data_IF_108967439433
#
_entry.id   IF_108967439433
#
_cell.length_a   1.000
_cell.length_b   1.000
_cell.length_c   1.000
_cell.angle_alpha   90.00
_cell.angle_beta   90.00
_cell.angle_gamma   90.00
#
_symmetry.space_group_name_H-M   'P 1'
#
loop_
_entity.id
_entity.type
_entity.pdbx_description
1 polymer ?
#
# COMPACT_ATOMS: atom_id res chain seq x y z
N UNK A 1 1.84 24.23 -32.72
CA UNK A 1 2.89 23.33 -32.32
C UNK A 1 3.64 23.32 -30.92
N UNK A 2 2.75 24.58 -30.03
CA UNK A 2 3.28 24.66 -28.57
C UNK A 2 2.12 24.03 -27.66
N UNK A 3 0.37 24.28 -28.28
CA UNK A 3 -0.26 23.51 -27.30
C UNK A 3 -0.29 21.93 -27.44
N UNK A 4 -0.01 21.11 -28.62
CA UNK A 4 0.29 19.94 -28.67
C UNK A 4 1.09 19.04 -27.82
N UNK A 5 2.30 19.68 -27.54
CA UNK A 5 3.06 18.94 -26.34
C UNK A 5 2.50 19.79 -25.03
N UNK A 6 1.93 20.67 -24.56
CA UNK A 6 1.11 21.05 -23.42
C UNK A 6 0.08 19.71 -23.25
N UNK A 7 -0.11 19.36 -24.43
CA UNK A 7 -1.51 18.12 -24.28
C UNK A 7 -0.62 17.12 -23.69
N UNK A 8 0.15 16.36 -24.76
CA UNK A 8 1.08 15.28 -24.53
C UNK A 8 1.47 14.74 -23.07
N UNK A 9 2.06 16.17 -22.88
CA UNK A 9 2.70 15.94 -21.06
C UNK A 9 1.47 16.04 -19.99
N UNK A 10 0.42 16.79 -20.24
CA UNK A 10 -0.60 16.53 -19.36
C UNK A 10 -1.33 15.30 -19.44
N UNK A 11 -1.49 14.39 -20.40
CA UNK A 11 -2.28 13.21 -21.21
C UNK A 11 -1.14 11.95 -20.56
N UNK A 12 0.36 12.61 -20.49
CA UNK A 12 1.06 11.00 -19.53
C UNK A 12 0.95 11.23 -18.42
N UNK A 13 1.00 12.56 -17.96
CA UNK A 13 0.42 12.64 -16.05
C UNK A 13 -0.44 11.91 -15.68
N UNK A 14 -1.45 11.95 -16.64
CA UNK A 14 -3.04 11.77 -16.51
C UNK A 14 -3.41 10.30 -16.19
N UNK A 15 -1.99 9.40 -16.72
CA UNK A 15 -2.71 8.18 -17.48
C UNK A 15 -1.86 6.72 -16.01
N UNK A 16 -1.58 8.11 -15.37
CA UNK A 16 -1.36 6.93 -13.23
C UNK A 16 -2.70 6.95 -12.82
N UNK A 17 -3.45 7.48 -12.64
CA UNK A 17 -4.73 7.38 -11.93
C UNK A 17 -5.53 6.44 -11.84
N UNK A 18 -5.58 5.24 -12.19
CA UNK A 18 -5.76 4.36 -12.00
C UNK A 18 -4.78 3.16 -10.65
N UNK A 19 -5.31 3.19 -9.86
CA UNK A 19 -4.18 2.81 -8.54
C UNK A 19 -5.11 1.86 -7.66
N UNK A 20 -4.70 0.90 -7.34
CA UNK A 20 -5.07 -0.26 -6.25
C UNK A 20 -4.62 0.47 -4.55
N UNK A 21 -5.74 0.33 -3.86
CA UNK A 21 -5.25 0.16 -2.65
C UNK A 21 -4.84 -0.72 -2.43
N UNK A 22 -3.42 -0.73 -1.46
CA UNK A 22 -2.68 -1.84 -0.98
C UNK A 22 -2.16 -1.48 0.19
N UNK A 23 -2.16 -3.01 0.91
CA UNK A 23 -1.57 -2.98 2.34
C UNK A 23 -0.49 -3.83 2.59
N UNK A 24 0.45 -3.93 3.29
CA UNK A 24 1.45 -4.67 3.35
C UNK A 24 1.43 -5.35 4.77
N UNK A 25 0.66 -6.66 5.01
CA UNK A 25 0.21 -6.84 6.12
C UNK A 25 1.59 -7.72 6.69
N UNK A 26 1.71 -7.63 7.95
CA UNK A 26 2.37 -9.01 9.58
C UNK A 26 1.87 -9.66 9.01
N UNK A 27 2.41 -11.51 9.13
CA UNK A 27 1.85 -12.28 9.48
C UNK A 27 2.70 -13.20 10.00
N UNK A 28 2.23 -13.94 11.33
CA UNK A 28 2.92 -14.89 11.91
C UNK A 28 2.83 -16.20 10.83
N UNK A 29 3.61 -17.34 11.83
CA UNK A 29 3.76 -18.56 10.69
C UNK A 29 2.77 -19.57 11.23
N UNK A 30 1.52 -19.20 11.44
CA UNK A 30 0.35 -19.59 11.56
C UNK A 30 -0.56 -18.48 10.19
N UNK A 31 0.29 -17.77 9.71
CA UNK A 31 -0.99 -16.91 9.10
C UNK A 31 -1.81 -15.82 9.73
N UNK A 32 -1.54 -15.87 10.80
CA UNK A 32 -2.69 -14.79 11.74
C UNK A 32 -1.94 -13.41 11.30
N UNK A 33 -2.47 -12.67 11.05
CA UNK A 33 -2.54 -10.97 11.10
C UNK A 33 -1.87 -10.84 12.72
N UNK A 34 -0.57 -9.81 12.45
CA UNK A 34 0.15 -9.29 13.68
C UNK A 34 -1.31 -8.69 14.55
N UNK A 35 -1.29 -8.74 15.77
CA UNK A 35 -2.84 -8.18 16.41
C UNK A 35 -3.05 -6.82 17.13
N UNK A 36 -1.52 -6.25 17.21
CA UNK A 36 -1.63 -4.59 17.38
C UNK A 36 -1.76 -4.12 16.45
N UNK A 37 -1.47 -4.72 15.00
CA UNK A 37 -1.28 -3.93 13.39
C UNK A 37 -0.20 -3.04 13.54
N UNK A 38 0.74 -2.48 14.77
CA UNK A 38 1.63 -2.06 14.30
C UNK A 38 2.48 -2.20 13.44
N UNK A 39 3.06 -3.38 12.87
CA UNK A 39 3.97 -3.84 11.81
C UNK A 39 3.31 -3.59 10.96
N UNK A 40 1.91 -4.05 10.43
CA UNK A 40 1.22 -3.36 9.28
C UNK A 40 1.34 -1.79 8.75
N UNK A 41 1.29 -1.52 10.11
CA UNK A 41 0.94 0.09 9.25
C UNK A 41 2.43 0.76 9.00
N UNK A 42 3.61 -0.01 10.04
CA UNK A 42 5.03 0.48 9.31
C UNK A 42 5.33 0.14 8.30
N UNK A 43 5.06 -1.78 7.94
CA UNK A 43 5.65 -2.15 6.56
C UNK A 43 4.38 -1.40 5.41
N UNK A 44 3.47 -0.93 5.90
CA UNK A 44 2.50 -0.37 4.77
C UNK A 44 3.05 0.97 4.25
N UNK A 45 3.79 1.76 5.57
CA UNK A 45 4.43 2.82 5.35
C UNK A 45 5.31 3.22 4.53
N UNK A 46 6.11 1.80 4.59
CA UNK A 46 7.88 2.11 3.95
C UNK A 46 7.43 1.42 2.67
N UNK A 47 6.74 0.65 2.46
CA UNK A 47 6.49 -0.18 1.03
C UNK A 47 5.85 0.83 0.14
N UNK A 48 4.98 1.81 0.69
CA UNK A 48 4.29 2.86 -0.15
C UNK A 48 4.93 3.85 -0.67
N UNK A 49 6.12 4.40 0.39
CA UNK A 49 7.18 5.55 0.27
C UNK A 49 8.30 4.97 -1.00
N UNK A 50 8.43 3.91 -1.09
CA UNK A 50 9.01 3.04 -1.72
C UNK A 50 8.78 2.78 -3.05
N UNK A 51 7.50 2.98 -3.50
CA UNK A 51 6.73 2.75 -4.45
C UNK A 51 6.18 3.40 -5.33
N UNK A 52 6.33 4.69 -4.71
CA UNK A 52 6.04 6.04 -5.17
C UNK A 52 4.64 6.49 -4.65
N UNK A 53 3.98 5.33 -3.83
CA UNK A 53 2.02 5.87 -3.25
C UNK A 53 2.04 6.62 -2.42
N UNK A 54 1.08 6.86 -1.79
CA UNK A 54 0.59 7.74 -1.02
C UNK A 54 -0.57 6.98 0.28
N UNK A 55 -0.03 7.57 1.45
CA UNK A 55 -1.08 6.89 2.36
C UNK A 55 -2.25 7.01 2.20
N UNK A 56 -3.67 6.42 2.31
CA UNK A 56 -4.58 7.06 2.59
C UNK A 56 -4.82 7.70 4.24
N UNK A 57 -5.48 9.49 3.45
CA UNK A 57 -5.61 9.78 4.86
C UNK A 57 -6.84 9.44 5.76
N UNK A 58 -7.61 8.69 5.41
CA UNK A 58 -8.72 8.10 5.86
C UNK A 58 -8.48 6.97 6.62
N UNK A 59 -7.07 5.98 6.83
CA UNK A 59 -6.81 5.04 7.35
C UNK A 59 -5.66 5.46 8.18
N UNK A 60 -6.19 5.40 9.32
CA UNK A 60 -5.71 5.65 10.44
C UNK A 60 -4.96 4.47 11.47
N UNK A 61 -4.01 5.30 12.35
CA UNK A 61 -3.65 3.57 13.34
C UNK A 61 -2.80 2.83 12.75
N UNK A 62 -3.34 1.63 12.91
CA UNK A 62 -3.24 0.25 12.47
C UNK A 62 -3.18 -0.72 11.29
N UNK A 63 -4.46 0.45 10.64
CA UNK A 63 -4.66 -0.29 9.27
C UNK A 63 -4.31 0.81 7.85
N UNK A 64 -3.34 0.98 7.93
CA UNK A 64 -2.95 2.15 6.47
C UNK A 64 -3.25 1.34 5.02
N UNK A 65 -3.26 2.13 4.41
CA UNK A 65 -3.53 1.47 2.87
C UNK A 65 -2.73 2.59 2.07
N UNK A 66 -2.16 2.01 1.07
CA UNK A 66 -1.60 2.77 0.20
C UNK A 66 -2.08 2.55 -1.09
N UNK A 67 -2.76 4.06 -1.86
CA UNK A 67 -2.88 4.11 -3.32
C UNK A 67 -1.75 4.32 -3.64
N UNK A 68 -1.34 2.94 -4.34
CA UNK A 68 -0.31 2.72 -5.51
C UNK A 68 -0.56 2.69 -6.86
N UNK A 69 -0.31 3.44 -7.72
CA UNK A 69 -0.24 3.59 -9.09
C UNK A 69 -0.31 2.18 -9.49
N UNK A 70 -1.06 1.45 -10.58
CA UNK A 70 -0.86 0.75 -11.09
C UNK A 70 0.37 0.23 -11.67
N UNK A 71 0.84 0.64 -12.61
CA UNK A 71 2.26 0.58 -13.14
C UNK A 71 3.47 0.57 -12.14
N UNK A 72 3.31 0.53 -10.76
CA UNK A 72 4.12 0.71 -9.76
C UNK A 72 3.67 -0.61 -8.59
N UNK A 73 2.52 -1.25 -8.69
CA UNK A 73 2.00 -2.32 -8.12
C UNK A 73 3.19 -3.30 -7.76
N UNK A 74 4.26 -3.28 -8.60
CA UNK A 74 5.03 -4.91 -8.87
C UNK A 74 6.12 -4.00 -7.81
N UNK A 75 6.50 -3.06 -7.35
CA UNK A 75 7.61 -2.20 -6.45
C UNK A 75 6.78 -2.20 -5.42
N UNK A 76 5.31 -2.18 -5.41
CA UNK A 76 5.20 -2.30 -3.84
C UNK A 76 5.29 -3.61 -3.70
N UNK A 77 4.84 -4.62 -3.97
CA UNK A 77 5.09 -5.78 -3.65
C UNK A 77 6.22 -6.79 -3.38
N UNK A 78 7.39 -5.74 -4.05
CA UNK A 78 8.55 -6.56 -4.42
C UNK A 78 9.48 -5.49 -2.90
N UNK A 79 9.00 -4.51 -2.63
CA UNK A 79 8.95 -3.49 -1.49
C UNK A 79 8.86 -4.56 0.03
N UNK A 80 7.74 -4.50 -0.11
CA UNK A 80 6.64 -5.08 0.97
C UNK A 80 7.52 -6.49 1.53
N UNK A 81 7.24 -7.53 0.25
CA UNK A 81 7.96 -8.88 0.57
C UNK A 81 9.31 -8.82 1.07
N UNK A 82 10.18 -7.56 0.41
CA UNK A 82 11.65 -7.73 0.98
C UNK A 82 11.38 -7.03 2.70
N UNK A 83 11.12 -6.43 3.00
CA UNK A 83 10.99 -6.08 4.65
C UNK A 83 11.02 -7.25 5.64
N UNK A 84 11.85 -6.73 6.65
CA UNK A 84 11.93 -7.67 8.11
C UNK A 84 11.66 -7.02 9.32
N UNK A 85 10.65 -7.36 9.85
CA UNK A 85 10.39 -7.45 11.32
C UNK A 85 11.35 -7.26 12.32
N UNK A 86 11.40 -6.28 13.67
CA UNK A 86 12.99 -6.93 14.28
C UNK A 86 12.37 -8.80 15.50
N UNK A 87 11.13 -8.87 15.35
CA UNK A 87 10.94 -10.05 15.30
C UNK A 87 10.41 -11.12 14.33
N UNK A 88 11.48 -11.75 13.99
CA UNK A 88 12.00 -13.00 12.57
C UNK A 88 10.41 -13.88 12.68
N UNK A 89 9.07 -14.03 13.67
CA UNK A 89 7.88 -14.50 13.32
C UNK A 89 7.19 -13.78 12.43
N UNK A 90 7.45 -12.73 12.55
CA UNK A 90 6.63 -11.88 11.55
C UNK A 90 6.90 -11.93 9.85
N UNK A 91 6.46 -11.98 9.01
CA UNK A 91 6.54 -11.80 7.67
C UNK A 91 5.80 -11.02 6.85
N UNK A 92 6.01 -9.61 6.58
CA UNK A 92 5.47 -9.36 5.67
C UNK A 92 4.68 -9.85 4.31
N UNK A 93 3.55 -9.20 4.13
CA UNK A 93 2.72 -10.04 2.78
C UNK A 93 1.82 -9.03 2.25
N UNK A 94 2.03 -8.51 1.20
CA UNK A 94 1.51 -7.65 -0.10
C UNK A 94 0.24 -7.91 -0.30
N UNK A 95 -1.28 -7.21 -0.25
CA UNK A 95 -2.21 -8.04 -0.51
C UNK A 95 -3.26 -6.19 -0.85
N UNK A 96 -4.31 -6.41 -0.71
CA UNK A 96 -5.41 -6.04 -0.95
C UNK A 96 -5.92 -5.51 0.10
N UNK A 97 -5.90 -3.96 0.77
CA UNK A 97 -6.72 -3.18 1.98
C UNK A 97 -7.72 -3.59 1.50
N UNK A 98 -7.65 -4.99 3.12
CA UNK A 98 -8.87 -4.89 4.15
C UNK A 98 -10.00 -4.41 4.47
N UNK A 99 -11.16 -3.56 4.13
CA UNK A 99 -11.71 -3.05 4.20
C UNK A 99 -12.40 -4.10 5.70
N UNK A 100 -11.16 -3.77 7.16
CA UNK A 100 -12.07 -3.63 7.83
C UNK A 100 -13.68 -3.06 7.88
N UNK A 101 -15.05 -3.95 7.52
CA UNK A 101 -15.91 -3.41 7.90
C UNK A 101 -16.41 -3.15 9.16
N UNK A 102 -15.91 -1.92 9.86
CA UNK A 102 -16.67 -2.18 11.28
C UNK A 102 -18.12 -2.64 11.24
N UNK A 103 -18.73 -3.84 11.94
CA UNK A 103 -19.90 -4.05 11.84
C UNK A 103 -20.30 -3.40 12.97
N UNK A 104 -20.47 -1.97 12.50
CA UNK A 104 -21.74 -1.30 12.77
C UNK A 104 -22.03 -0.42 11.67
N UNK A 105 -23.60 -0.55 11.28
CA UNK A 105 -24.27 -0.04 10.75
C UNK A 105 -25.35 -1.80 10.19
N UNK A 106 -26.06 -1.77 11.57
CA UNK A 106 -27.91 -1.38 11.76
C UNK A 106 -28.33 -0.65 11.54
#
# INVERSE_FOLDING_TARGET
MKFQVVIVVLATLLISVHGGFRQCAAKAPDNRYESSGFLTADFTQKACAASGGSIDPNRKGNLKCCNVPDAREIDFNNSCNGQKAGNPNFRPSAGPCVYRHSPDLL
#
